data_IF_407002390542
#
_entry.id   IF_407002390542
#
_cell.length_a   1.000
_cell.length_b   1.000
_cell.length_c   1.000
_cell.angle_alpha   90.00
_cell.angle_beta   90.00
_cell.angle_gamma   90.00
#
_symmetry.space_group_name_H-M   'P 1'
#
loop_
_entity.id
_entity.type
_entity.pdbx_description
1 polymer ?
#
# COMPACT_ATOMS: atom_id res chain seq x y z
N UNK A 1 9.66 22.11 -9.98
CA UNK A 1 9.95 20.89 -10.46
C UNK A 1 8.73 19.77 -10.98
N UNK A 2 8.93 19.32 -12.25
CA UNK A 2 7.56 18.35 -12.48
C UNK A 2 7.81 17.23 -11.25
N UNK A 3 6.28 16.10 -10.67
CA UNK A 3 6.52 15.09 -10.39
C UNK A 3 7.44 14.46 -10.68
N UNK A 4 7.78 14.29 -12.28
CA UNK A 4 8.80 12.85 -12.38
C UNK A 4 10.13 13.29 -12.28
N UNK A 5 10.57 14.97 -12.13
CA UNK A 5 12.05 14.92 -12.16
C UNK A 5 12.68 14.93 -10.76
N UNK A 6 11.85 14.60 -9.94
CA UNK A 6 11.97 13.98 -8.29
C UNK A 6 11.98 12.69 -8.11
N UNK A 7 11.54 12.00 -9.23
CA UNK A 7 11.71 10.55 -8.88
C UNK A 7 12.98 10.14 -9.94
N UNK A 8 13.08 10.67 -10.75
CA UNK A 8 14.23 10.56 -11.58
C UNK A 8 15.71 10.75 -10.80
N UNK A 9 15.46 11.53 -9.56
CA UNK A 9 16.60 11.65 -8.62
C UNK A 9 16.93 10.72 -7.39
N UNK A 10 16.02 9.82 -7.28
CA UNK A 10 15.75 8.31 -7.30
C UNK A 10 15.64 7.10 -7.65
N UNK A 11 16.54 7.58 -8.94
CA UNK A 11 16.15 6.21 -9.74
C UNK A 11 16.95 4.63 -9.27
N UNK A 12 17.66 4.77 -8.11
CA UNK A 12 18.26 3.56 -7.76
C UNK A 12 17.19 2.80 -6.66
N UNK A 13 16.55 3.63 -5.37
CA UNK A 13 15.36 3.66 -4.99
C UNK A 13 14.16 3.08 -5.71
N UNK A 14 13.49 3.65 -6.60
CA UNK A 14 12.59 3.14 -7.07
C UNK A 14 12.78 2.03 -8.01
N UNK A 15 13.91 1.43 -7.97
CA UNK A 15 14.73 0.47 -9.09
C UNK A 15 14.57 -1.16 -7.90
N UNK A 16 14.83 -0.70 -6.59
CA UNK A 16 14.60 -1.43 -5.61
C UNK A 16 13.35 -1.98 -5.25
N UNK A 17 12.33 -0.88 -5.06
CA UNK A 17 10.99 -0.86 -4.84
C UNK A 17 10.36 -1.71 -6.36
N UNK A 18 10.71 -1.44 -7.84
CA UNK A 18 10.53 -2.26 -8.59
C UNK A 18 10.74 -3.49 -8.46
N UNK A 19 11.45 -3.78 -8.07
CA UNK A 19 12.61 -5.73 -7.88
C UNK A 19 11.75 -6.04 -6.96
N UNK A 20 11.06 -5.48 -5.57
CA UNK A 20 10.18 -6.12 -4.50
C UNK A 20 8.98 -6.52 -5.06
N UNK A 21 8.21 -5.68 -5.98
CA UNK A 21 7.04 -6.15 -6.88
C UNK A 21 7.12 -6.99 -7.69
N UNK A 22 8.24 -6.90 -8.39
CA UNK A 22 8.48 -8.18 -9.16
C UNK A 22 8.94 -9.82 -8.68
N UNK A 23 9.20 -9.71 -7.45
CA UNK A 23 9.54 -10.65 -7.26
C UNK A 23 8.18 -11.47 -6.41
N UNK A 24 7.36 -10.71 -5.93
CA UNK A 24 6.88 -10.86 -5.04
C UNK A 24 4.86 -10.84 -5.46
N UNK A 25 5.04 -10.17 -7.02
CA UNK A 25 3.58 -10.08 -7.86
C UNK A 25 3.72 -10.41 -9.03
N UNK A 26 3.52 -11.21 -9.98
CA UNK A 26 3.80 -11.01 -11.27
C UNK A 26 2.78 -10.72 -11.65
N UNK A 27 1.30 -10.82 -11.41
CA UNK A 27 0.02 -10.00 -11.91
C UNK A 27 -0.19 -8.67 -11.95
N UNK A 28 0.10 -7.94 -10.55
CA UNK A 28 0.45 -6.45 -10.17
C UNK A 28 1.42 -5.71 -10.97
N UNK A 29 2.27 -6.52 -10.93
CA UNK A 29 3.77 -5.91 -11.45
C UNK A 29 3.05 -5.48 -13.25
N UNK A 30 2.95 -7.10 -13.49
CA UNK A 30 2.20 -6.63 -15.34
C UNK A 30 1.56 -5.56 -15.43
N UNK A 31 0.26 -5.72 -14.90
CA UNK A 31 -0.69 -4.76 -14.47
C UNK A 31 -0.19 -3.29 -14.44
N UNK A 32 0.47 -2.75 -13.47
CA UNK A 32 1.36 -1.68 -13.03
C UNK A 32 1.94 -1.12 -14.51
N UNK A 33 2.74 -2.01 -14.91
CA UNK A 33 3.86 -1.84 -16.24
C UNK A 33 3.11 -0.90 -16.80
N UNK A 34 1.84 -1.01 -17.41
CA UNK A 34 1.33 -0.37 -18.52
C UNK A 34 0.68 1.34 -18.20
N UNK A 35 1.17 1.79 -16.76
CA UNK A 35 1.29 2.93 -16.02
C UNK A 35 2.16 4.01 -16.63
N UNK A 36 1.97 5.10 -16.81
CA UNK A 36 3.20 6.12 -17.02
C UNK A 36 4.39 6.26 -16.30
N UNK A 37 5.82 6.53 -16.46
CA UNK A 37 6.74 5.75 -15.72
C UNK A 37 6.83 6.51 -14.21
N UNK A 38 6.33 7.85 -14.03
CA UNK A 38 6.15 8.48 -12.94
C UNK A 38 5.11 7.63 -12.01
N UNK A 39 3.97 7.42 -12.36
CA UNK A 39 2.55 6.60 -11.87
C UNK A 39 3.35 5.23 -11.44
N UNK A 40 3.86 4.47 -12.16
CA UNK A 40 4.29 3.48 -12.31
C UNK A 40 5.83 2.94 -11.15
N UNK A 41 6.38 4.26 -11.10
CA UNK A 41 7.45 3.97 -9.81
C UNK A 41 6.65 4.57 -8.72
N UNK A 42 5.82 5.39 -8.50
CA UNK A 42 5.27 5.54 -7.65
C UNK A 42 3.96 4.66 -7.08
N UNK A 43 3.46 3.63 -7.79
CA UNK A 43 2.97 2.56 -7.30
C UNK A 43 3.40 1.50 -6.66
N UNK A 44 4.84 1.39 -7.56
CA UNK A 44 5.76 0.40 -7.07
C UNK A 44 6.42 0.49 -5.33
N UNK A 45 6.60 2.03 -5.20
CA UNK A 45 7.14 2.39 -3.72
C UNK A 45 6.13 1.96 -2.63
N UNK A 46 4.71 2.34 -3.24
CA UNK A 46 3.66 1.78 -2.29
C UNK A 46 3.44 0.52 -1.89
N UNK A 47 3.82 -0.52 -3.33
CA UNK A 47 3.32 -2.06 -2.98
C UNK A 47 4.56 -2.37 -2.33
N UNK A 48 5.47 -2.16 -2.49
CA UNK A 48 6.91 -2.08 -1.52
C UNK A 48 6.71 -1.75 -0.18
N UNK A 49 5.91 -0.78 0.19
CA UNK A 49 5.91 -0.62 1.74
C UNK A 49 4.18 -1.83 2.42
N UNK A 50 3.67 -1.47 1.20
CA UNK A 50 2.38 -2.98 1.95
C UNK A 50 3.43 -4.48 1.92
N UNK A 51 4.29 -4.73 1.32
CA UNK A 51 4.81 -5.92 1.27
C UNK A 51 5.79 -5.98 2.43
N UNK A 52 6.65 -4.51 2.75
CA UNK A 52 7.35 -5.01 3.85
C UNK A 52 6.31 -4.91 5.66
N UNK A 53 5.18 -4.73 5.28
CA UNK A 53 3.98 -4.89 6.46
C UNK A 53 3.25 -6.30 6.22
N UNK A 54 3.22 -6.80 5.10
CA UNK A 54 2.48 -8.13 4.79
C UNK A 54 4.05 -8.97 5.21
N UNK A 55 5.41 -9.12 5.05
CA UNK A 55 6.06 -9.52 5.45
C UNK A 55 6.32 -9.50 6.75
N UNK A 56 5.88 -9.50 7.65
CA UNK A 56 5.98 -8.65 9.10
C UNK A 56 5.02 -9.87 9.63
N UNK A 57 4.06 -9.92 8.85
CA UNK A 57 3.08 -11.00 9.56
C UNK A 57 3.03 -12.02 9.07
N UNK A 58 3.16 -12.61 7.64
CA UNK A 58 3.46 -13.44 6.89
C UNK A 58 4.07 -14.48 7.50
N UNK A 59 5.51 -13.94 6.93
CA UNK A 59 6.68 -14.87 7.26
C UNK A 59 7.21 -14.67 9.03
N UNK A 60 7.30 -13.17 9.34
CA UNK A 60 8.04 -13.12 10.06
C UNK A 60 7.19 -13.81 11.89
N UNK A 61 5.75 -13.49 11.80
CA UNK A 61 4.65 -13.74 12.43
C UNK A 61 5.29 -12.55 13.80
N UNK A 62 5.80 -11.42 13.56
CA UNK A 62 6.50 -10.59 14.35
C UNK A 62 5.52 -8.91 14.62
N UNK A 63 5.20 -9.39 16.10
CA UNK A 63 4.73 -7.86 16.45
C UNK A 63 5.42 -6.41 17.14
N UNK A 64 6.68 -6.78 17.04
CA UNK A 64 7.70 -6.20 17.11
C UNK A 64 8.37 -5.46 16.00
N UNK A 65 8.49 -6.22 14.84
CA UNK A 65 8.42 -5.84 13.52
C UNK A 65 7.82 -4.73 12.92
N UNK A 66 6.45 -5.24 12.65
CA UNK A 66 5.29 -4.43 12.50
C UNK A 66 4.95 -3.35 13.46
N UNK A 67 5.40 -2.78 14.78
CA UNK A 67 5.60 -2.21 15.53
C UNK A 67 7.27 -1.17 15.08
N UNK A 68 7.89 -1.49 14.97
CA UNK A 68 8.98 -0.93 13.66
C UNK A 68 8.51 -0.08 13.18
N UNK A 69 7.81 -0.71 11.65
CA UNK A 69 7.32 -0.49 10.94
C UNK A 69 6.61 0.93 11.23
N UNK A 70 5.53 0.92 11.88
CA UNK A 70 4.61 1.91 12.11
C UNK A 70 5.48 3.46 13.11
N UNK A 71 6.72 3.03 13.59
CA UNK A 71 7.51 4.23 13.99
C UNK A 71 8.38 4.71 13.60
N UNK A 72 8.68 4.02 12.27
CA UNK A 72 9.46 4.48 11.17
C UNK A 72 8.04 5.59 10.37
N UNK A 73 6.93 4.82 10.20
CA UNK A 73 5.76 5.47 9.36
C UNK A 73 5.64 6.76 10.09
N UNK A 74 5.77 6.89 11.64
CA UNK A 74 5.22 7.80 12.22
C UNK A 74 5.71 8.86 12.24
N UNK A 75 7.46 8.58 11.77
CA UNK A 75 9.19 9.41 12.09
C UNK A 75 8.59 10.05 10.89
N UNK A 76 8.63 9.17 9.67
CA UNK A 76 8.93 9.31 8.22
C UNK A 76 7.27 11.05 8.11
N UNK A 77 6.10 10.42 8.71
CA UNK A 77 5.03 11.71 8.41
C UNK A 77 5.69 12.63 9.38
N UNK A 78 6.27 12.69 10.25
CA UNK A 78 6.51 13.84 11.02
C UNK A 78 7.88 14.53 10.22
N UNK A 79 8.48 14.34 9.07
CA UNK A 79 9.25 14.71 8.67
C UNK A 79 10.61 14.45 9.17
N UNK A 80 10.72 13.23 9.30
CA UNK A 80 12.03 12.60 9.83
C UNK A 80 12.52 11.75 8.59
N UNK A 81 13.90 11.77 8.29
CA UNK A 81 14.28 11.22 7.43
C UNK A 81 14.78 9.30 7.99
N UNK A 82 14.21 8.38 7.56
CA UNK A 82 14.10 7.45 7.59
C UNK A 82 15.02 6.94 6.28
N UNK A 83 16.48 6.62 6.49
CA UNK A 83 17.44 6.17 5.61
C UNK A 83 17.55 5.19 5.47
N UNK A 84 16.50 4.26 4.63
CA UNK A 84 16.34 3.27 3.68
C UNK A 84 15.64 3.75 1.49
N UNK A 85 16.17 2.53 1.13
CA UNK A 85 15.62 2.95 0.10
C UNK A 85 14.13 3.01 -0.74
N UNK A 86 13.06 2.38 0.46
CA UNK A 86 11.69 2.31 0.55
C UNK A 86 11.24 3.55 1.04
N UNK A 87 11.89 4.27 2.27
CA UNK A 87 11.23 5.67 2.67
C UNK A 87 11.78 6.28 1.81
N UNK A 88 12.97 6.38 1.15
CA UNK A 88 13.04 7.58 0.20
C UNK A 88 12.64 8.01 -1.25
N UNK A 89 12.25 7.01 -1.62
CA UNK A 89 11.14 6.64 -2.55
C UNK A 89 9.93 7.17 -2.03
N UNK A 90 9.33 6.66 -1.11
CA UNK A 90 8.13 7.44 -0.36
C UNK A 90 8.19 8.83 -0.53
N UNK A 91 9.24 9.08 -0.18
CA UNK A 91 9.18 10.36 0.32
C UNK A 91 9.45 11.55 -1.04
N UNK A 92 9.88 10.90 -2.04
CA UNK A 92 10.27 11.50 -3.42
C UNK A 92 8.01 11.20 -3.80
N UNK A 93 7.55 10.28 -3.57
CA UNK A 93 6.20 9.78 -3.88
C UNK A 93 4.68 11.12 -3.03
N UNK A 94 5.58 11.49 -1.83
CA UNK A 94 4.49 12.03 -1.49
C UNK A 94 4.83 13.74 -1.87
N UNK A 95 5.93 13.61 -1.83
CA UNK A 95 6.81 15.29 -2.36
C UNK A 95 5.82 15.27 -3.75
N UNK A 96 5.43 13.94 -4.45
CA UNK A 96 5.07 14.37 -5.76
C UNK A 96 3.70 14.51 -6.09
N UNK A 97 2.54 13.90 -5.04
CA UNK A 97 1.01 13.65 -5.07
C UNK A 97 0.69 13.73 -3.42
N UNK A 98 -0.54 14.29 -3.38
CA UNK A 98 -1.54 14.84 -2.04
C UNK A 98 -1.60 13.63 -1.20
N UNK A 99 -0.41 12.45 -0.81
CA UNK A 99 -0.91 11.25 0.32
C UNK A 99 -1.42 11.39 1.48
N UNK A 100 -2.50 10.79 1.79
CA UNK A 100 -2.99 11.24 3.28
C UNK A 100 -2.04 9.80 3.82
N UNK A 101 -2.15 10.53 5.32
CA UNK A 101 -1.18 9.88 6.29
C UNK A 101 -2.23 8.47 6.72
N UNK A 102 -3.50 8.67 6.83
CA UNK A 102 -4.20 7.46 7.51
C UNK A 102 -4.67 6.50 6.95
N UNK A 103 -4.65 6.32 5.65
CA UNK A 103 -4.71 4.96 4.93
C UNK A 103 -3.35 4.10 5.28
N UNK A 104 -2.20 4.71 5.46
CA UNK A 104 -1.29 3.77 5.42
C UNK A 104 -1.14 3.19 7.11
N UNK A 105 -1.25 4.13 8.14
CA UNK A 105 -2.18 3.65 9.45
C UNK A 105 -3.04 2.31 9.60
N UNK A 106 -4.34 3.04 8.91
CA UNK A 106 -5.14 2.22 8.33
C UNK A 106 -4.59 0.46 7.82
N UNK A 107 -3.83 0.21 7.14
CA UNK A 107 -3.14 -0.80 6.31
C UNK A 107 -2.27 -1.65 7.56
N UNK A 108 -1.40 -0.79 8.10
CA UNK A 108 -0.81 -1.41 9.63
C UNK A 108 -1.38 -2.12 10.62
N UNK A 109 -2.70 -1.11 10.71
CA UNK A 109 -3.66 -2.07 11.45
C UNK A 109 -4.61 -2.80 11.29
N UNK A 110 -4.73 -3.05 9.89
CA UNK A 110 -5.00 -4.51 8.96
C UNK A 110 -3.68 -5.64 9.89
N UNK A 111 -3.00 -5.40 9.38
CA UNK A 111 -1.88 -6.33 9.42
C UNK A 111 -2.05 -6.49 11.32
N UNK A 112 -1.69 -5.72 12.21
CA UNK A 112 -1.61 -5.85 13.60
C UNK A 112 -3.12 -7.10 13.84
N UNK A 113 -4.19 -6.80 12.92
CA UNK A 113 -5.46 -7.89 13.29
C UNK A 113 -5.17 -8.77 12.88
N UNK A 114 -4.35 -9.18 11.77
CA UNK A 114 -3.93 -10.95 11.55
C UNK A 114 -3.00 -11.45 12.55
N UNK A 115 -2.11 -10.83 13.04
CA UNK A 115 -1.51 -11.42 14.13
C UNK A 115 -2.01 -11.93 14.89
N UNK A 116 -3.44 -11.48 15.21
CA UNK A 116 -4.12 -12.37 16.36
C UNK A 116 -5.24 -12.12 15.49
N UNK A 117 -5.41 -12.46 14.56
CA UNK A 117 -6.96 -13.50 13.75
C UNK A 117 -7.95 -13.60 14.28
N UNK A 118 -9.17 -13.09 14.10
CA UNK A 118 -10.65 -13.76 14.25
C UNK A 118 -11.43 -13.57 13.40
N UNK A 119 -11.80 -14.97 13.21
CA UNK A 119 -13.17 -15.00 12.03
C UNK A 119 -13.95 -14.22 12.24
N UNK A 120 -14.18 -13.35 10.96
CA UNK A 120 -15.35 -11.81 11.15
C UNK A 120 -16.77 -13.43 11.18
N UNK A 121 -17.75 -12.43 11.54
CA UNK A 121 -18.86 -13.26 12.04
C UNK A 121 -20.09 -12.86 11.48
N UNK A 122 -19.70 -10.97 10.48
CA UNK A 122 -21.15 -10.41 10.18
C UNK A 122 -20.40 -10.26 8.40
N UNK A 123 -21.41 -9.69 7.75
CA UNK A 123 -20.67 -9.11 6.87
C UNK A 123 -19.96 -7.66 6.81
N UNK A 124 -20.33 -6.84 7.99
CA UNK A 124 -20.02 -5.82 8.45
C UNK A 124 -18.52 -6.36 9.08
N UNK A 125 -18.36 -7.55 9.32
CA UNK A 125 -17.18 -7.31 10.29
C UNK A 125 -15.69 -7.73 8.93
N UNK A 126 -16.51 -8.36 7.95
CA UNK A 126 -15.44 -8.74 6.65
C UNK A 126 -15.37 -7.64 5.87
N UNK A 127 -16.12 -6.36 5.85
CA UNK A 127 -16.33 -5.33 5.53
C UNK A 127 -15.23 -4.31 5.84
N UNK A 128 -15.33 -4.20 7.06
CA UNK A 128 -14.58 -3.88 8.13
C UNK A 128 -13.04 -4.37 7.32
N UNK A 129 -13.05 -5.80 7.54
CA UNK A 129 -11.67 -6.15 8.01
C UNK A 129 -10.85 -5.75 6.24
N UNK A 130 -11.94 -6.13 5.22
CA UNK A 130 -11.85 -5.67 3.98
C UNK A 130 -10.86 -4.13 3.86
N UNK A 131 -12.18 -2.98 4.24
CA UNK A 131 -11.23 -1.79 4.34
C UNK A 131 -9.63 -1.71 4.53
N UNK A 132 -9.26 -2.27 6.03
CA UNK A 132 -7.97 -2.06 6.66
C UNK A 132 -6.90 -2.74 5.82
N UNK A 133 -7.12 -4.01 5.40
CA UNK A 133 -6.07 -4.58 4.45
C UNK A 133 -6.42 -4.26 2.96
N UNK A 134 -7.38 -3.59 1.83
CA UNK A 134 -7.18 -3.38 0.73
C UNK A 134 -8.25 -2.05 0.31
N UNK A 135 -9.40 -1.54 1.12
CA UNK A 135 -9.61 -0.07 0.87
C UNK A 135 -9.00 1.02 1.19
N UNK A 136 -7.76 0.65 2.35
CA UNK A 136 -6.95 1.38 2.76
C UNK A 136 -5.85 1.88 1.30
N UNK A 137 -5.58 0.46 1.10
CA UNK A 137 -4.86 0.91 -0.01
C UNK A 137 -4.90 1.22 -1.58
N UNK A 138 -6.42 1.23 -1.21
CA UNK A 138 -7.32 2.00 -2.72
C UNK A 138 -7.14 3.55 -2.69
N UNK A 139 -6.98 3.83 -0.99
CA UNK A 139 -6.83 5.32 -0.81
C UNK A 139 -5.62 5.49 -1.06
N UNK A 140 -4.45 4.99 -0.89
CA UNK A 140 -2.93 5.43 -1.29
C UNK A 140 -2.67 5.65 -2.50
N UNK A 141 -3.47 4.81 -3.51
CA UNK A 141 -3.37 4.71 -4.69
C UNK A 141 -4.19 6.02 -5.40
N UNK A 142 -5.17 6.29 -4.76
CA UNK A 142 -5.93 6.78 -5.24
C UNK A 142 -5.40 8.33 -6.17
N UNK A 143 -4.86 9.10 -5.29
CA UNK A 143 -4.21 10.33 -5.69
C UNK A 143 -3.05 10.25 -6.97
N UNK A 144 -2.74 8.64 -6.98
CA UNK A 144 -1.25 8.62 -7.54
C UNK A 144 -1.94 8.02 -9.06
N UNK A 145 -3.64 7.75 -9.35
CA UNK A 145 -4.13 7.23 -10.27
C UNK A 145 -5.33 8.30 -11.09
N UNK A 146 -5.44 9.08 -10.28
CA UNK A 146 -6.31 10.31 -10.71
C UNK A 146 -5.80 11.26 -10.96
N UNK A 147 -6.02 11.45 -12.10
CA UNK A 147 -4.75 12.34 -12.84
C UNK A 147 -5.37 14.18 -12.73
N UNK A 148 -6.12 14.59 -12.81
CA UNK A 148 -7.44 15.62 -13.23
C UNK A 148 -7.87 16.61 -12.04
N UNK A 149 -8.16 16.20 -10.81
CA UNK A 149 -9.11 16.78 -10.17
C UNK A 149 -8.78 16.55 -8.93
N UNK A 150 -9.30 17.71 -7.71
CA UNK A 150 -9.22 17.54 -6.20
C UNK A 150 -10.35 15.81 -6.61
N UNK A 151 -9.89 15.05 -5.34
CA UNK A 151 -10.51 13.43 -5.10
C UNK A 151 -11.66 14.12 -4.33
N UNK A 152 -12.60 13.49 -4.74
CA UNK A 152 -13.93 13.72 -4.04
C UNK A 152 -14.56 12.84 -3.06
N UNK A 153 -15.48 13.18 -2.06
CA UNK A 153 -15.83 11.78 -1.42
C UNK A 153 -16.10 10.68 -1.96
N UNK A 154 -17.11 10.44 -3.22
CA UNK A 154 -17.50 10.01 -3.96
C UNK A 154 -16.52 8.90 -5.01
N UNK A 155 -15.39 9.35 -5.37
CA UNK A 155 -14.11 8.60 -5.54
C UNK A 155 -13.09 7.83 -4.83
N UNK A 156 -13.30 8.54 -3.29
CA UNK A 156 -13.16 7.86 -2.61
C UNK A 156 -13.58 6.68 -1.72
N UNK A 157 -14.96 6.79 -1.56
CA UNK A 157 -15.84 5.40 -1.24
C UNK A 157 -15.98 4.79 -2.61
N UNK A 158 -15.29 4.84 -3.77
CA UNK A 158 -15.45 3.95 -4.60
C UNK A 158 -13.84 2.93 -4.76
N UNK A 159 -12.74 4.33 -4.31
CA UNK A 159 -11.43 3.52 -4.27
C UNK A 159 -11.72 2.33 -3.05
N UNK A 160 -12.30 2.44 -1.97
CA UNK A 160 -12.70 1.59 -0.93
C UNK A 160 -13.37 0.87 -1.11
N UNK A 161 -14.93 0.91 -1.95
CA UNK A 161 -15.29 -0.24 -2.17
C UNK A 161 -14.48 -1.31 -3.51
N UNK A 162 -13.27 -0.44 -4.48
CA UNK A 162 -12.99 -1.63 -4.84
C UNK A 162 -12.09 -2.55 -4.57
N UNK A 163 -11.38 -1.89 -3.24
CA UNK A 163 -10.24 -2.30 -2.56
C UNK A 163 -11.03 -3.88 -2.05
N UNK A 164 -12.01 -3.40 -1.20
CA UNK A 164 -12.69 -4.27 -0.32
C UNK A 164 -13.34 -5.58 -1.16
N UNK A 165 -13.61 -5.37 -2.28
CA UNK A 165 -14.55 -6.36 -3.27
C UNK A 165 -13.25 -7.08 -4.18
N UNK A 166 -11.98 -6.51 -3.73
CA UNK A 166 -10.54 -7.57 -4.52
C UNK A 166 -10.85 -8.22 -3.48
N UNK A 167 -10.22 -7.70 -2.14
CA UNK A 167 -10.29 -8.60 -0.96
C UNK A 167 -11.32 -9.57 -0.91
N UNK A 168 -12.30 -9.47 -0.65
CA UNK A 168 -13.50 -10.45 -0.87
C UNK A 168 -12.88 -11.73 -1.72
N UNK A 169 -13.15 -11.42 -3.26
CA UNK A 169 -12.65 -12.07 -4.33
C UNK A 169 -11.00 -13.17 -3.78
N UNK A 170 -10.41 -12.52 -3.32
CA UNK A 170 -9.07 -13.14 -2.78
C UNK A 170 -9.49 -14.25 -1.52
N UNK A 171 -9.99 -13.69 -0.78
CA UNK A 171 -10.45 -15.28 0.42
C UNK A 171 -11.39 -15.83 -0.55
N UNK A 172 -11.97 -15.45 -1.24
CA UNK A 172 -13.20 -16.81 -2.19
C UNK A 172 -12.29 -17.68 -2.76
N UNK A 173 -11.18 -17.10 -3.83
CA UNK A 173 -10.30 -18.04 -4.27
C UNK A 173 -9.32 -18.69 -3.64
N UNK A 174 -8.91 -18.37 -2.27
CA UNK A 174 -8.23 -18.95 -1.61
C UNK A 174 -8.73 -20.19 -0.69
N UNK A 175 -9.77 -20.15 -0.48
CA UNK A 175 -10.95 -21.46 0.20
C UNK A 175 -10.92 -22.27 -0.65
N UNK A 176 -11.26 -21.72 -2.26
CA UNK A 176 -11.21 -23.03 -3.12
C UNK A 176 -9.37 -23.92 -3.31
N UNK A 177 -8.53 -22.96 -2.98
CA UNK A 177 -7.16 -23.87 -2.90
C UNK A 177 -7.10 -24.32 -2.32
N UNK A 178 -7.83 -23.65 -0.74
CA UNK A 178 -7.07 -24.81 0.61
C UNK A 178 -8.17 -26.22 0.30
N UNK A 179 -8.97 -26.69 -0.01
CA UNK A 179 -9.52 -27.51 0.09
C UNK A 179 -9.43 -28.83 -0.99
#
# INVERSE_FOLDING_TARGET
>A
MTACSLLDERADDFAWCEDVIRRNSHSFYRAFSLLPACKRQSVYALYAFCRLADDCVDRDASAAKLEQVQDDLARFFAGTVVDAPLWRALDAVCSSFDLDAQPFFDMLEGQRRDLSFRQPETMGDLEEYGYYVAGSVGLMLLPILHAASPVDDGLRDSAVALGVAMQLTNLLRDVGEDL
#
